data_IF_437713507731
#
_entry.id   IF_437713507731
#
_cell.length_a   1.000
_cell.length_b   1.000
_cell.length_c   1.000
_cell.angle_alpha   90.00
_cell.angle_beta   90.00
_cell.angle_gamma   90.00
#
_symmetry.space_group_name_H-M   'P 1'
#
loop_
_entity.id
_entity.type
_entity.pdbx_description
1 polymer ?
#
# COMPACT_ATOMS: atom_id res chain seq x y z
N UNK A 1 -13.30 -15.73 -16.28
CA UNK A 1 -12.34 -16.28 -15.51
C UNK A 1 -11.29 -15.42 -15.95
N UNK A 2 -10.50 -14.75 -16.99
CA UNK A 2 -9.64 -13.69 -17.39
C UNK A 2 -9.75 -12.51 -16.76
N UNK A 3 -10.99 -11.80 -16.26
CA UNK A 3 -11.18 -10.74 -15.77
C UNK A 3 -10.57 -11.14 -14.20
N UNK A 4 -10.66 -11.61 -13.90
CA UNK A 4 -10.69 -12.01 -12.28
C UNK A 4 -9.16 -12.62 -11.51
N UNK A 5 -8.57 -13.06 -12.30
CA UNK A 5 -6.99 -13.29 -12.56
C UNK A 5 -6.12 -11.81 -12.79
N UNK A 6 -7.05 -11.12 -14.12
CA UNK A 6 -6.18 -9.72 -14.41
C UNK A 6 -6.33 -9.00 -13.01
N UNK A 7 -8.13 -8.84 -12.28
CA UNK A 7 -7.87 -8.37 -11.07
C UNK A 7 -7.06 -8.66 -9.80
N UNK A 8 -6.72 -9.64 -9.39
CA UNK A 8 -6.08 -10.38 -8.49
C UNK A 8 -4.58 -9.89 -9.10
N UNK A 9 -3.98 -10.16 -10.28
CA UNK A 9 -2.83 -9.57 -10.49
C UNK A 9 -2.08 -8.16 -10.16
N UNK A 10 -3.09 -7.21 -10.82
CA UNK A 10 -3.13 -5.89 -10.35
C UNK A 10 -3.07 -5.74 -9.09
N UNK A 11 -4.20 -6.39 -7.89
CA UNK A 11 -3.97 -6.27 -6.52
C UNK A 11 -2.70 -6.64 -6.06
N UNK A 12 -2.08 -7.56 -6.06
CA UNK A 12 -0.57 -8.16 -5.96
C UNK A 12 0.42 -7.18 -6.35
N UNK A 13 0.32 -6.57 -7.73
CA UNK A 13 1.11 -5.85 -8.33
C UNK A 13 1.14 -4.61 -7.04
N UNK A 14 0.19 -3.94 -6.89
CA UNK A 14 0.02 -2.30 -6.43
C UNK A 14 0.36 -2.91 -4.84
N UNK A 15 -0.65 -4.03 -4.14
CA UNK A 15 -0.05 -4.20 -3.05
C UNK A 15 1.71 -4.48 -2.83
N UNK A 16 2.60 -4.92 -3.63
CA UNK A 16 3.67 -5.10 -3.17
C UNK A 16 4.45 -3.98 -3.37
N UNK A 17 4.13 -3.50 -4.96
CA UNK A 17 4.85 -2.46 -5.28
C UNK A 17 4.84 -1.19 -4.14
N UNK A 18 3.43 -0.91 -3.29
CA UNK A 18 3.53 0.08 -2.32
C UNK A 18 3.82 -0.53 -0.62
N UNK A 19 3.91 -1.63 -0.76
CA UNK A 19 4.35 -2.15 1.22
C UNK A 19 5.65 -3.28 0.97
N UNK A 20 6.49 -2.88 0.27
CA UNK A 20 7.73 -4.39 -0.12
C UNK A 20 8.77 -3.17 1.18
N UNK A 21 8.80 -1.85 0.97
CA UNK A 21 9.60 -1.48 2.31
C UNK A 21 8.23 -1.67 3.68
N UNK A 22 7.59 -1.48 3.82
CA UNK A 22 6.95 -2.23 4.97
C UNK A 22 7.37 -3.37 5.79
N UNK A 23 7.88 -4.45 5.14
CA UNK A 23 8.89 -5.49 5.33
C UNK A 23 9.81 -5.07 6.40
N UNK A 24 10.72 -4.11 6.61
CA UNK A 24 11.68 -3.70 6.98
C UNK A 24 11.17 -2.99 8.44
N UNK A 25 9.91 -2.36 8.71
CA UNK A 25 9.19 -1.95 9.77
C UNK A 25 8.41 -3.43 10.19
N UNK A 26 7.96 -3.98 9.61
CA UNK A 26 7.32 -4.88 10.55
C UNK A 26 8.36 -5.76 10.99
N UNK A 27 9.47 -5.97 10.37
CA UNK A 27 11.00 -6.59 10.65
C UNK A 27 11.36 -6.18 12.31
N UNK A 28 11.32 -5.04 12.17
CA UNK A 28 11.61 -4.40 13.40
C UNK A 28 10.91 -4.57 14.79
N UNK A 29 9.42 -4.32 14.17
CA UNK A 29 8.47 -4.62 14.87
C UNK A 29 8.46 -6.35 15.60
N UNK A 30 8.81 -6.71 14.64
CA UNK A 30 9.13 -8.48 15.04
C UNK A 30 9.91 -8.90 15.69
N UNK A 31 11.46 -8.12 15.64
CA UNK A 31 12.64 -8.55 16.26
C UNK A 31 12.64 -7.40 17.57
N UNK A 32 11.12 -6.85 18.39
CA UNK A 32 11.33 -6.10 19.46
C UNK A 32 10.35 -6.75 20.16
N UNK A 33 9.47 -8.16 19.71
CA UNK A 33 8.79 -9.34 20.59
C UNK A 33 8.82 -9.17 21.99
N UNK A 34 8.17 -8.92 22.38
CA UNK A 34 8.38 -9.28 24.48
C UNK A 34 7.37 -9.83 24.89
N UNK A 35 7.35 -9.72 26.35
CA UNK A 35 6.44 -10.25 27.11
C UNK A 35 5.04 -9.38 27.27
N UNK A 36 5.33 -8.08 26.92
CA UNK A 36 4.25 -6.92 26.74
C UNK A 36 4.24 -6.67 25.22
N UNK A 37 5.07 -6.68 24.40
CA UNK A 37 4.86 -6.37 22.76
C UNK A 37 4.39 -7.73 22.18
N UNK A 38 3.30 -8.57 21.78
CA UNK A 38 3.73 -9.93 21.40
C UNK A 38 3.36 -10.01 19.76
N UNK A 39 3.07 -10.64 19.24
CA UNK A 39 2.84 -10.70 17.98
C UNK A 39 2.11 -10.47 17.21
N UNK A 40 0.30 -10.69 17.77
CA UNK A 40 -0.82 -10.54 17.72
C UNK A 40 -1.09 -8.91 17.73
N UNK A 41 -0.15 -8.21 18.69
CA UNK A 41 -0.52 -6.65 18.64
C UNK A 41 0.35 -5.93 17.53
N UNK A 42 1.26 -6.38 16.65
CA UNK A 42 1.83 -6.13 15.05
C UNK A 42 0.77 -6.60 14.20
N UNK A 43 0.35 -7.67 13.98
CA UNK A 43 -0.60 -8.41 13.19
C UNK A 43 -1.91 -7.49 13.19
N UNK A 44 -2.60 -7.55 14.16
CA UNK A 44 -4.05 -6.42 14.31
C UNK A 44 -3.44 -5.20 14.39
N UNK A 45 -2.37 -4.18 14.65
CA UNK A 45 -1.94 -2.76 14.53
C UNK A 45 -1.65 -2.63 12.43
N UNK A 46 -1.34 -4.26 12.15
CA UNK A 46 -1.17 -3.55 10.66
C UNK A 46 -2.51 -3.86 9.68
N UNK A 47 -3.21 -4.78 10.39
CA UNK A 47 -4.67 -4.74 9.48
C UNK A 47 -5.50 -3.22 9.80
N UNK A 48 -5.26 -2.82 11.36
CA UNK A 48 -6.00 -1.53 11.58
C UNK A 48 -5.72 -0.50 10.99
N UNK A 49 -4.39 0.15 11.30
CA UNK A 49 -3.34 0.69 10.10
C UNK A 49 -3.79 0.52 8.41
N UNK A 50 -3.95 -0.29 7.92
CA UNK A 50 -4.07 -0.95 6.62
C UNK A 50 -5.36 -1.00 6.50
N UNK A 51 -6.59 -0.69 6.88
CA UNK A 51 -7.70 -0.68 7.31
C UNK A 51 -7.93 0.90 6.85
N UNK A 52 -7.67 1.87 7.85
CA UNK A 52 -7.29 3.44 7.46
C UNK A 52 -7.01 3.28 6.03
N UNK A 53 -6.10 2.66 5.61
CA UNK A 53 -5.37 3.44 4.47
C UNK A 53 -6.55 2.90 3.17
N UNK A 54 -7.36 1.84 3.05
CA UNK A 54 -8.16 1.48 2.28
C UNK A 54 -9.86 2.43 2.49
N UNK A 55 -9.48 2.65 3.85
CA UNK A 55 -10.44 3.73 3.87
C UNK A 55 -10.61 5.21 3.29
N UNK A 56 -9.59 5.87 3.33
CA UNK A 56 -8.99 7.29 3.40
C UNK A 56 -8.72 6.84 1.46
N UNK A 57 -8.93 5.93 0.85
CA UNK A 57 -8.76 5.69 -0.79
C UNK A 57 -10.39 5.33 -1.49
N UNK A 58 -11.06 4.96 -0.73
CA UNK A 58 -12.56 4.86 -0.83
C UNK A 58 -13.20 5.89 -1.59
N UNK A 59 -12.33 7.73 -1.26
CA UNK A 59 -13.41 8.49 -1.90
C UNK A 59 -13.12 8.10 -3.41
N UNK A 60 -11.95 7.82 -3.70
CA UNK A 60 -11.51 7.11 -5.02
C UNK A 60 -12.73 6.68 -5.80
N UNK A 61 -13.21 5.76 -4.87
CA UNK A 61 -13.95 4.71 -5.77
C UNK A 61 -15.17 5.78 -6.17
N UNK A 62 -15.60 6.21 -4.91
CA UNK A 62 -16.70 7.01 -5.18
C UNK A 62 -17.03 8.29 -6.26
N UNK A 63 -15.85 8.64 -6.36
CA UNK A 63 -15.62 9.82 -7.54
C UNK A 63 -15.55 9.07 -8.56
N UNK A 64 -15.21 8.09 -8.68
CA UNK A 64 -15.63 7.04 -10.42
C UNK A 64 -16.65 6.67 -10.80
N UNK A 65 -17.72 6.64 -9.50
CA UNK A 65 -18.71 6.41 -10.13
C UNK A 65 -19.83 7.88 -10.74
N UNK A 66 -19.46 8.95 -10.31
CA UNK A 66 -19.81 10.03 -10.95
C UNK A 66 -19.10 11.24 -12.06
N UNK A 67 -17.65 10.62 -11.72
CA UNK A 67 -16.61 11.41 -13.35
C UNK A 67 -16.93 10.44 -13.83
N UNK A 68 -16.80 10.90 -15.41
CA UNK A 68 -16.42 9.87 -16.80
C UNK A 68 -15.38 9.15 -16.78
N UNK A 69 -15.05 8.13 -17.16
CA UNK A 69 -14.41 7.00 -17.23
C UNK A 69 -13.08 7.95 -17.58
N UNK A 70 -13.04 8.40 -18.53
CA UNK A 70 -12.01 9.08 -19.52
C UNK A 70 -11.37 10.31 -18.80
N UNK A 71 -11.91 10.97 -17.59
CA UNK A 71 -11.15 11.83 -16.95
C UNK A 71 -10.45 11.12 -15.55
N UNK A 72 -11.52 10.14 -15.27
CA UNK A 72 -10.73 9.26 -14.08
C UNK A 72 -9.25 8.66 -14.15
N UNK A 73 -8.85 8.54 -15.36
CA UNK A 73 -7.39 8.19 -15.99
C UNK A 73 -6.88 8.90 -16.10
N UNK A 74 -6.79 10.26 -15.96
CA UNK A 74 -5.67 11.52 -15.31
C UNK A 74 -5.69 10.89 -13.82
N UNK A 75 -5.93 10.40 -13.07
CA UNK A 75 -5.66 9.76 -12.02
C UNK A 75 -4.40 8.83 -12.14
N UNK A 76 -3.90 8.25 -13.20
CA UNK A 76 -2.70 7.22 -13.39
C UNK A 76 -1.65 8.39 -13.12
N UNK A 77 -1.33 9.55 -13.99
CA UNK A 77 -0.24 10.23 -13.45
C UNK A 77 -0.20 10.57 -12.42
N UNK A 78 -0.94 9.84 -11.15
CA UNK A 78 -0.03 10.14 -9.35
C UNK A 78 0.66 9.10 -9.77
N UNK A 79 0.46 7.74 -10.16
CA UNK A 79 1.59 6.98 -9.50
C UNK A 79 2.42 6.37 -10.69
N UNK A 80 2.02 7.01 -11.88
CA UNK A 80 3.33 7.78 -12.79
C UNK A 80 4.13 9.02 -12.18
N UNK A 81 3.91 9.81 -11.63
CA UNK A 81 4.22 10.98 -10.90
C UNK A 81 4.87 10.33 -9.29
N UNK A 82 4.97 9.80 -8.86
CA UNK A 82 5.55 8.82 -8.01
C UNK A 82 6.62 7.98 -7.99
N UNK A 83 6.33 7.32 -9.15
CA UNK A 83 7.38 6.52 -9.96
C UNK A 83 8.80 7.34 -10.69
N UNK A 84 8.57 7.98 -11.14
CA UNK A 84 8.98 9.48 -11.47
C UNK A 84 10.31 10.21 -10.64
N UNK A 85 9.35 10.48 -9.80
CA UNK A 85 10.03 11.02 -8.14
C UNK A 85 11.28 9.98 -7.69
N UNK A 86 10.86 8.57 -7.50
CA UNK A 86 11.44 7.69 -6.83
C UNK A 86 12.97 7.20 -7.59
N UNK A 87 12.48 7.27 -8.87
CA UNK A 87 13.69 7.08 -9.83
C UNK A 87 14.96 8.22 -9.70
N UNK A 88 14.55 9.14 -9.50
CA UNK A 88 15.75 10.71 -8.91
C UNK A 88 15.50 11.30 -7.68
N UNK A 89 14.79 10.59 -6.51
CA UNK A 89 15.13 10.92 -5.19
C UNK A 89 16.11 9.60 -4.76
N UNK A 90 17.14 9.74 -4.09
CA UNK A 90 17.51 8.58 -3.08
C UNK A 90 16.68 8.52 -2.56
N UNK A 91 16.11 7.21 -1.98
CA UNK A 91 14.90 6.87 -0.30
C UNK A 91 16.06 6.92 0.50
N UNK A 92 15.42 8.03 1.34
CA UNK A 92 16.19 8.65 2.79
C UNK A 92 16.11 7.32 3.57
N UNK A 93 17.00 6.58 4.29
CA UNK A 93 16.75 5.76 5.24
C UNK A 93 15.68 5.88 6.25
N UNK A 94 14.81 4.23 6.12
CA UNK A 94 13.42 4.55 6.55
C UNK A 94 13.95 4.60 8.29
N UNK A 95 13.52 5.61 8.64
CA UNK A 95 13.81 6.08 9.76
C UNK A 95 12.81 5.56 10.56
N UNK A 96 12.50 4.59 11.26
CA UNK A 96 11.48 4.07 11.97
C UNK A 96 11.64 5.14 13.52
N UNK A 97 10.92 6.41 13.02
CA UNK A 97 10.93 7.12 14.56
C UNK A 97 10.22 5.86 15.57
N UNK A 98 10.70 5.56 16.60
CA UNK A 98 10.37 4.67 17.67
C UNK A 98 9.58 5.94 18.58
N UNK A 99 8.36 6.44 18.38
CA UNK A 99 8.06 7.34 19.01
C UNK A 99 7.95 6.24 20.64
N UNK A 100 8.52 6.76 21.72
CA UNK A 100 8.50 6.54 22.82
C UNK A 100 7.37 6.50 23.02
N UNK A 101 6.58 5.28 23.45
CA UNK A 101 5.06 5.06 23.95
C UNK A 101 4.76 6.44 24.71
N UNK A 102 4.45 7.52 24.87
CA UNK A 102 4.09 8.17 25.69
C UNK A 102 2.79 7.71 25.75
N UNK A 103 2.26 7.52 27.34
CA UNK A 103 0.69 7.00 27.39
C UNK A 103 0.35 8.35 27.54
N UNK A 104 -0.40 8.56 26.23
CA UNK A 104 -1.32 9.88 26.21
C UNK A 104 -2.06 9.28 24.71
N UNK A 105 -3.70 8.83 25.40
CA UNK A 105 -4.39 8.09 24.63
C UNK A 105 -4.98 6.79 24.95
N UNK A 106 -5.96 7.16 25.70
CA UNK A 106 -6.70 5.55 26.33
C UNK A 106 -7.74 5.61 25.42
N UNK A 107 -7.67 4.72 24.10
CA UNK A 107 -8.75 4.03 23.57
C UNK A 107 -9.10 3.13 24.33
N UNK A 108 -10.21 2.95 25.02
CA UNK A 108 -10.41 1.73 25.82
C UNK A 108 -10.15 0.53 25.43
N UNK A 109 -10.81 0.36 24.56
CA UNK A 109 -10.74 -0.86 23.45
C UNK A 109 -9.73 -1.39 23.04
N UNK A 110 -8.36 -1.44 22.94
CA UNK A 110 -7.21 -1.12 22.13
C UNK A 110 -6.16 -1.23 22.06
N UNK A 111 -5.08 -2.41 22.81
CA UNK A 111 -3.77 -2.29 23.42
C UNK A 111 -2.98 -1.03 22.87
N UNK A 112 -2.34 -0.47 23.49
CA UNK A 112 -1.63 0.72 23.19
C UNK A 112 -0.45 0.41 22.36
N UNK A 113 -0.17 -0.76 22.36
CA UNK A 113 1.34 -1.67 21.06
C UNK A 113 0.20 -1.47 19.87
N UNK A 114 -0.47 -2.21 19.81
CA UNK A 114 -1.45 -1.72 18.68
C UNK A 114 -1.92 -0.87 17.75
N UNK A 115 -2.49 -0.10 18.34
CA UNK A 115 -2.74 1.65 18.27
C UNK A 115 -1.42 1.83 17.81
N UNK A 116 -0.12 1.83 17.96
CA UNK A 116 1.45 1.72 17.62
C UNK A 116 1.55 2.04 16.52
N UNK A 117 1.44 0.31 16.38
CA UNK A 117 1.50 -0.45 15.18
C UNK A 117 0.71 0.13 13.89
N UNK A 118 -0.43 0.22 14.06
CA UNK A 118 -1.27 0.86 12.84
C UNK A 118 -1.38 2.21 12.93
N UNK A 119 -0.65 3.12 14.10
CA UNK A 119 -0.60 5.31 13.31
C UNK A 119 1.03 4.63 12.42
N UNK A 120 1.71 4.16 12.77
CA UNK A 120 3.32 3.35 11.69
C UNK A 120 2.53 3.28 10.51
N UNK A 121 1.89 2.34 10.57
CA UNK A 121 1.44 1.65 9.32
C UNK A 121 0.66 2.96 8.34
N UNK A 122 -0.35 3.52 9.17
CA UNK A 122 -1.08 4.53 8.38
C UNK A 122 -0.01 5.80 8.19
N UNK A 123 0.47 5.77 8.98
CA UNK A 123 1.75 7.34 8.96
C UNK A 123 2.98 7.10 7.81
N UNK A 124 3.28 5.34 6.90
CA UNK A 124 4.01 5.02 6.18
C UNK A 124 3.18 5.03 4.87
N UNK A 125 1.88 4.61 5.14
CA UNK A 125 1.20 4.93 3.84
C UNK A 125 0.43 5.56 3.34
N UNK A 126 1.44 6.69 3.22
CA UNK A 126 0.87 7.80 2.49
C UNK A 126 0.73 8.23 1.04
N UNK A 127 1.60 7.09 0.42
CA UNK A 127 1.81 6.88 -0.71
C UNK A 127 1.04 5.67 -1.20
N UNK A 128 0.48 4.71 -0.44
CA UNK A 128 -0.54 3.77 -0.85
C UNK A 128 -1.24 4.46 -1.10
N UNK A 129 -2.13 5.39 -0.72
CA UNK A 129 -3.17 6.35 -0.80
C UNK A 129 -2.89 6.97 -2.25
N UNK A 130 -2.11 7.31 -2.52
CA UNK A 130 -1.77 8.01 -3.92
C UNK A 130 -2.07 7.21 -5.15
N UNK A 131 -1.79 5.79 -4.51
CA UNK A 131 -1.67 4.61 -5.92
C UNK A 131 -3.32 4.35 -6.18
N UNK A 132 -3.73 3.91 -4.31
CA UNK A 132 -5.00 3.34 -4.35
C UNK A 132 -5.72 4.21 -4.61
N UNK A 133 -6.12 5.33 -4.41
CA UNK A 133 -7.52 6.25 -5.13
C UNK A 133 -7.39 5.98 -6.61
N UNK A 134 -6.72 6.45 -7.53
CA UNK A 134 -6.39 5.91 -8.60
C UNK A 134 -7.32 4.68 -9.55
N UNK A 135 -6.37 3.85 -8.72
CA UNK A 135 -7.00 2.17 -8.99
C UNK A 135 -8.38 2.21 -8.36
N UNK A 136 -8.81 2.33 -7.25
CA UNK A 136 -10.07 2.23 -7.02
C UNK A 136 -11.26 3.18 -7.65
N UNK A 137 -10.82 4.05 -7.94
CA UNK A 137 -11.86 4.91 -9.14
C UNK A 137 -12.26 4.20 -10.23
N UNK A 138 -11.21 3.72 -10.77
CA UNK A 138 -10.87 3.05 -12.16
C UNK A 138 -11.87 1.35 -11.88
N UNK A 139 -12.12 0.90 -10.97
CA UNK A 139 -12.66 -0.20 -10.72
C UNK A 139 -14.17 -0.09 -10.28
N UNK A 140 -14.72 -1.45 -11.03
CA UNK A 140 -15.77 -1.59 -10.58
C UNK A 140 -16.06 -2.47 -9.47
N UNK A 141 -17.47 -2.34 -9.03
CA UNK A 141 -17.52 -2.75 -7.47
C UNK A 141 -17.17 -4.32 -6.97
N UNK A 142 -17.48 -4.86 -8.39
CA UNK A 142 -16.76 -6.79 -7.91
C UNK A 142 -14.85 -6.74 -7.86
N UNK A 143 -14.57 -5.83 -8.91
CA UNK A 143 -12.94 -5.24 -9.00
C UNK A 143 -12.54 -5.14 -7.78
N UNK A 144 -13.23 -3.76 -6.94
CA UNK A 144 -12.65 -3.13 -6.18
C UNK A 144 -12.81 -4.08 -4.62
N UNK A 145 -14.05 -5.02 -4.48
CA UNK A 145 -14.37 -5.89 -3.60
C UNK A 145 -13.14 -7.57 -3.62
N UNK A 146 -13.08 -7.65 -4.84
CA UNK A 146 -11.94 -8.69 -4.85
C UNK A 146 -10.28 -8.08 -4.88
N UNK A 147 -10.18 -6.81 -5.32
CA UNK A 147 -9.07 -6.07 -4.80
C UNK A 147 -8.81 -6.09 -2.90
N UNK A 148 -9.84 -5.47 -2.36
CA UNK A 148 -9.30 -5.08 -0.76
C UNK A 148 -9.04 -7.02 -0.71
N UNK A 149 -10.17 -7.64 -1.16
CA UNK A 149 -9.81 -9.20 -0.51
C UNK A 149 -8.52 -9.62 -0.54
N UNK A 150 -8.14 -9.63 -1.95
CA UNK A 150 -6.68 -9.54 -2.45
C UNK A 150 -5.52 -9.24 -1.16
N UNK A 151 -5.84 -7.59 -1.08
CA UNK A 151 -5.31 -7.12 -0.07
C UNK A 151 -5.47 -7.36 1.84
N UNK A 152 -6.35 -7.79 1.82
CA UNK A 152 -6.41 -8.36 3.49
C UNK A 152 -5.78 -9.78 3.42
N UNK A 153 -5.37 -10.89 2.51
CA UNK A 153 -4.26 -11.91 2.55
C UNK A 153 -3.12 -11.06 1.98
N UNK A 154 -2.85 -10.63 1.42
CA UNK A 154 -1.49 -10.10 1.39
C UNK A 154 -0.93 -9.41 2.56
N UNK A 155 -1.32 -8.61 3.73
CA UNK A 155 -1.36 -8.21 4.86
C UNK A 155 -0.98 -9.37 5.77
N UNK A 156 -1.23 -10.66 5.48
CA UNK A 156 -1.18 -11.67 6.42
C UNK A 156 -0.09 -12.45 5.81
N UNK A 157 0.48 -12.51 4.76
CA UNK A 157 1.16 -12.69 3.97
C UNK A 157 2.89 -11.88 4.11
N UNK A 158 2.56 -11.24 4.17
CA UNK A 158 3.66 -9.61 4.59
C UNK A 158 4.26 -9.94 6.12
N UNK A 159 2.96 -9.95 7.25
CA UNK A 159 3.29 -9.94 8.19
C UNK A 159 4.17 -11.63 8.91
N UNK A 160 4.05 -12.65 8.13
CA UNK A 160 4.19 -13.88 8.07
C UNK A 160 5.90 -13.66 7.41
N UNK A 161 5.81 -12.97 6.36
CA UNK A 161 7.12 -12.78 5.83
C UNK A 161 8.28 -12.24 7.04
N UNK A 162 7.79 -11.18 7.23
CA UNK A 162 8.32 -10.31 8.02
C UNK A 162 8.69 -10.75 9.31
N UNK A 163 7.68 -11.71 10.17
CA UNK A 163 8.10 -12.75 11.28
C UNK A 163 9.33 -13.61 11.27
N UNK A 164 9.34 -14.08 9.73
CA UNK A 164 10.78 -15.11 9.54
C UNK A 164 11.70 -14.43 8.92
N UNK A 165 11.84 -13.05 8.56
CA UNK A 165 12.57 -12.25 8.46
C UNK A 165 13.51 -11.56 10.06
N UNK A 166 12.90 -11.51 10.42
CA UNK A 166 13.00 -10.79 11.97
C UNK A 166 14.59 -11.80 12.84
N UNK A 167 14.22 -12.98 12.00
CA UNK A 167 15.28 -13.87 12.80
C UNK A 167 17.11 -13.61 11.66
N UNK A 168 16.62 -12.91 10.43
CA UNK A 168 17.38 -12.62 9.17
C UNK A 168 17.52 -11.40 9.03
N UNK A 169 17.64 -9.99 9.47
CA UNK A 169 17.30 -8.66 9.30
C UNK A 169 18.32 -8.28 7.69
N UNK A 170 19.55 -8.82 7.17
CA UNK A 170 20.23 -8.85 6.18
C UNK A 170 19.56 -9.52 5.37
N UNK A 171 17.91 -10.15 5.18
CA UNK A 171 17.36 -10.18 4.33
C UNK A 171 16.42 -9.60 3.82
N UNK A 172 15.55 -8.78 4.86
CA UNK A 172 14.80 -7.83 4.78
C UNK A 172 15.61 -6.83 4.01
N UNK A 173 16.71 -6.12 4.60
CA UNK A 173 17.70 -5.65 3.80
C UNK A 173 18.06 -5.35 2.19
N UNK A 174 17.91 -6.44 2.16
CA UNK A 174 18.29 -7.28 0.28
C UNK A 174 17.41 -6.56 -0.08
N UNK A 175 16.12 -7.16 0.46
CA UNK A 175 14.92 -6.78 -0.16
C UNK A 175 14.79 -5.50 -0.82
N UNK A 176 14.61 -4.29 0.56
CA UNK A 176 14.32 -3.19 0.13
C UNK A 176 15.32 -2.53 -0.58
N UNK A 177 16.41 -2.92 -0.82
CA UNK A 177 17.70 -2.45 -1.86
C UNK A 177 17.32 -2.47 -3.58
N UNK A 178 16.60 -3.95 -3.13
CA UNK A 178 16.03 -4.53 -4.47
C UNK A 178 14.61 -3.47 -4.89
N UNK A 179 13.83 -3.90 -4.36
CA UNK A 179 12.20 -2.74 -4.35
C UNK A 179 12.62 -1.39 -4.86
N UNK A 180 13.63 -0.57 -4.52
CA UNK A 180 13.88 0.91 -4.71
C UNK A 180 14.36 1.08 -6.21
N UNK A 181 14.92 -0.18 -6.91
CA UNK A 181 15.17 -0.14 -8.39
C UNK A 181 14.07 -0.86 -9.22
N UNK A 182 12.86 -1.61 -8.41
CA UNK A 182 12.13 -1.97 -9.69
C UNK A 182 10.90 -1.13 -8.60
N UNK A 183 10.20 -1.08 -7.88
CA UNK A 183 9.02 -0.12 -7.57
C UNK A 183 8.80 1.22 -8.59
N UNK A 184 9.43 2.27 -9.14
CA UNK A 184 9.32 2.96 -9.60
C UNK A 184 9.04 2.61 -11.03
N UNK A 185 9.45 1.58 -11.48
CA UNK A 185 8.66 1.02 -13.10
C UNK A 185 7.47 0.26 -12.88
N UNK A 186 7.12 -0.49 -11.50
CA UNK A 186 6.02 -0.99 -11.47
C UNK A 186 4.57 0.19 -11.36
N UNK A 187 5.58 1.12 -10.48
CA UNK A 187 3.93 2.28 -10.78
C UNK A 187 4.04 3.42 -11.69
N UNK A 188 4.69 3.22 -12.48
CA UNK A 188 4.93 4.09 -13.74
C UNK A 188 4.02 3.30 -14.54
N UNK A 189 3.74 1.82 -14.78
CA UNK A 189 3.23 0.81 -15.61
C UNK A 189 1.80 0.72 -14.87
N UNK A 190 1.86 0.78 -13.88
CA UNK A 190 0.09 0.97 -13.17
C UNK A 190 -0.44 1.75 -13.47
N UNK A 191 0.21 3.19 -13.29
CA UNK A 191 -0.43 4.35 -14.20
C UNK A 191 -1.13 4.20 -15.69
N UNK A 192 0.39 3.92 -16.11
CA UNK A 192 0.25 3.26 -17.68
C UNK A 192 -1.28 3.07 -17.96
N UNK A 193 -1.51 1.48 -17.16
CA UNK A 193 -2.67 1.09 -17.19
C UNK A 193 -3.90 1.48 -16.70
N UNK A 194 -3.66 2.46 -15.76
CA UNK A 194 -5.17 3.01 -14.91
C UNK A 194 -5.70 4.01 -16.64
N UNK A 195 -4.53 5.00 -17.07
CA UNK A 195 -4.90 6.09 -18.25
C UNK A 195 -5.27 4.53 -19.43
N UNK A 196 -4.84 3.74 -19.28
CA UNK A 196 -5.17 2.87 -21.09
C UNK A 196 -6.95 2.25 -20.84
N UNK A 197 -6.85 1.53 -19.45
CA UNK A 197 -8.06 0.75 -18.82
C UNK A 197 -9.68 1.72 -18.46
N UNK A 198 -8.84 3.49 -18.47
CA UNK A 198 -10.19 4.59 -18.17
C UNK A 198 -10.40 5.55 -19.66
N UNK A 199 -9.42 4.67 -20.91
CA UNK A 199 -9.85 5.37 -22.41
C UNK A 199 -9.34 6.46 -21.98
N UNK A 200 -8.89 7.31 -21.48
CA UNK A 200 -8.36 8.63 -21.41
C UNK A 200 -7.50 9.28 -22.25
N UNK A 201 -6.81 8.08 -23.50
CA UNK A 201 -6.62 8.29 -24.48
C UNK A 201 -7.17 9.27 -25.50
N UNK A 202 -8.28 8.86 -25.61
CA UNK A 202 -9.85 9.41 -26.31
C UNK A 202 -9.85 10.59 -25.96
N UNK A 203 -9.23 11.35 -24.74
CA UNK A 203 -9.71 12.58 -24.88
C UNK A 203 -8.00 13.97 -25.36
N UNK A 204 -7.57 13.17 -26.47
CA UNK A 204 -6.20 13.34 -26.62
C UNK A 204 -6.85 13.69 -28.12
N UNK A 205 -6.93 14.92 -29.01
CA UNK A 205 -7.44 15.24 -30.56
C UNK A 205 -6.80 14.43 -31.73
N UNK A 206 -5.96 13.89 -31.32
CA UNK A 206 -5.67 12.40 -32.21
C UNK A 206 -5.91 11.69 -32.42
N UNK A 207 -7.02 10.91 -31.61
CA UNK A 207 -7.07 10.28 -31.29
C UNK A 207 -9.00 9.87 -31.56
N UNK A 208 -9.58 10.99 -32.02
CA UNK A 208 -11.20 11.64 -32.64
C UNK A 208 -10.64 11.68 -33.75
#
# INVERSE_FOLDING_TARGET
MEWFIGTVAIAITAFTATNIDDILILTIFFAQVDSKFRPRHILFGQYLGFAALILASLPGYFGGLIIDHKWIGLLGLLPIAIGIKDLFQKQEEVTVQTCAIHEQGKLPLIAPQTYHVAVVTFANGGDNIGIYVPLFASSSAASLSITIATFLVLIAVWCYAAYQFSTHPAIAKFLSKYSDAIVPFVLIALGIYIIYESETYQLLPLFN
#
